data_IF_729063223383
#
_entry.id   IF_729063223383
#
_cell.length_a   1.000
_cell.length_b   1.000
_cell.length_c   1.000
_cell.angle_alpha   90.00
_cell.angle_beta   90.00
_cell.angle_gamma   90.00
#
_symmetry.space_group_name_H-M   'P 1'
#
loop_
_entity.id
_entity.type
_entity.pdbx_description
1 polymer ?
#
# COMPACT_ATOMS: atom_id res chain seq x y z
N UNK A 1 -31.31 24.51 0.08
CA UNK A 1 -29.89 23.63 1.41
C UNK A 1 -31.14 22.33 0.93
N UNK A 2 -30.05 21.52 0.32
CA UNK A 2 -30.59 20.28 -0.06
C UNK A 2 -30.23 19.30 1.38
N UNK A 3 -31.22 19.60 2.28
CA UNK A 3 -30.76 18.11 3.02
C UNK A 3 -31.05 16.96 3.17
N UNK A 4 -31.53 16.52 2.38
CA UNK A 4 -31.47 14.90 1.53
C UNK A 4 -30.59 14.53 1.38
N UNK A 5 -29.02 14.93 1.09
CA UNK A 5 -28.26 14.68 0.68
C UNK A 5 -27.18 14.66 2.10
N UNK A 6 -27.37 15.62 2.81
CA UNK A 6 -26.60 15.34 4.00
C UNK A 6 -27.10 14.57 5.31
N UNK A 7 -28.56 14.35 4.98
CA UNK A 7 -29.53 13.11 5.85
C UNK A 7 -29.31 11.39 5.36
N UNK A 8 -28.68 11.29 3.72
CA UNK A 8 -28.21 10.05 3.31
C UNK A 8 -26.65 9.82 4.19
N UNK A 9 -26.15 11.31 3.48
CA UNK A 9 -24.82 10.98 4.21
C UNK A 9 -24.39 10.84 5.76
N UNK A 10 -24.85 11.31 6.72
CA UNK A 10 -25.00 11.55 8.20
C UNK A 10 -25.30 10.00 8.45
N UNK A 11 -26.51 9.48 7.95
CA UNK A 11 -27.09 7.76 7.91
C UNK A 11 -26.06 6.77 7.73
N UNK A 12 -25.29 7.14 6.43
CA UNK A 12 -24.08 5.98 5.96
C UNK A 12 -23.14 6.23 6.62
N UNK A 13 -22.78 7.28 7.08
CA UNK A 13 -21.52 7.23 8.43
C UNK A 13 -22.25 6.94 9.59
N UNK A 14 -22.56 6.84 10.34
CA UNK A 14 -23.67 5.73 11.37
C UNK A 14 -23.54 4.56 11.07
N UNK A 15 -23.92 4.25 9.86
CA UNK A 15 -24.23 2.90 9.55
C UNK A 15 -22.64 2.01 9.43
N UNK A 16 -21.57 3.19 8.80
CA UNK A 16 -20.42 2.74 8.56
C UNK A 16 -19.62 2.68 10.08
N UNK A 17 -20.03 3.80 10.93
CA UNK A 17 -19.33 3.38 12.15
C UNK A 17 -19.67 2.06 13.09
N UNK A 18 -20.90 1.75 12.80
CA UNK A 18 -21.59 0.68 13.54
C UNK A 18 -21.48 -0.34 12.57
N UNK A 19 -20.49 -0.52 11.89
CA UNK A 19 -20.11 -1.55 10.80
C UNK A 19 -20.85 -2.48 9.76
N UNK A 20 -22.28 -1.63 9.69
CA UNK A 20 -23.14 -2.17 9.11
C UNK A 20 -22.61 -1.28 7.65
N UNK A 21 -21.90 -2.06 7.07
CA UNK A 21 -21.27 -1.46 5.58
C UNK A 21 -22.01 -1.67 4.15
N UNK A 22 -22.91 -2.68 4.34
CA UNK A 22 -23.55 -2.99 3.25
C UNK A 22 -24.91 -1.61 3.30
N UNK A 23 -25.45 -1.21 4.44
CA UNK A 23 -26.50 -0.12 4.76
C UNK A 23 -25.52 1.13 4.03
N UNK A 24 -24.69 1.00 4.94
CA UNK A 24 -23.63 2.58 4.87
C UNK A 24 -23.41 2.93 3.09
N UNK A 25 -23.02 1.49 2.16
CA UNK A 25 -22.85 1.50 0.98
C UNK A 25 -23.83 1.98 0.27
N UNK A 26 -25.16 1.73 0.91
CA UNK A 26 -26.49 1.84 -0.15
C UNK A 26 -27.07 3.75 0.29
N UNK A 27 -26.68 3.77 1.10
CA UNK A 27 -26.56 5.67 1.80
C UNK A 27 -25.34 6.08 0.86
N UNK A 28 -24.45 5.93 1.29
CA UNK A 28 -23.76 6.63 0.27
C UNK A 28 -24.08 6.97 -1.28
N UNK A 29 -24.60 5.83 -1.66
CA UNK A 29 -24.74 5.72 -2.81
C UNK A 29 -26.31 6.42 -3.21
N UNK A 30 -27.18 6.67 -2.15
CA UNK A 30 -27.87 8.28 -2.50
C UNK A 30 -27.71 8.93 -2.23
N UNK A 31 -26.47 9.22 -1.27
CA UNK A 31 -25.64 10.94 -1.46
C UNK A 31 -25.18 11.11 -2.10
N UNK A 32 -24.30 10.58 -2.69
CA UNK A 32 -23.23 10.56 -4.10
C UNK A 32 -24.27 10.93 -5.32
N UNK A 33 -25.60 10.37 -5.86
CA UNK A 33 -26.92 10.47 -6.43
C UNK A 33 -27.20 11.71 -6.29
N UNK A 34 -28.12 12.12 -5.29
CA UNK A 34 -28.42 13.60 -4.83
C UNK A 34 -27.08 14.70 -5.35
N UNK A 35 -25.93 14.24 -4.98
CA UNK A 35 -24.75 15.46 -5.20
C UNK A 35 -23.48 14.72 -5.85
N UNK A 36 -23.25 14.59 -7.06
CA UNK A 36 -22.64 13.77 -7.81
C UNK A 36 -20.98 14.41 -8.07
N UNK A 37 -21.00 15.28 -7.23
CA UNK A 37 -19.40 15.73 -6.50
C UNK A 37 -19.04 15.67 -5.63
N UNK A 38 -19.56 14.79 -4.61
CA UNK A 38 -19.33 14.02 -3.17
C UNK A 38 -18.37 13.46 -3.57
N UNK A 39 -16.87 13.96 -3.55
CA UNK A 39 -15.76 12.92 -3.26
C UNK A 39 -15.78 12.24 -2.04
N UNK A 40 -16.12 12.64 -0.73
CA UNK A 40 -15.89 11.65 0.22
C UNK A 40 -17.31 11.02 0.06
N UNK A 41 -18.00 10.88 -0.44
CA UNK A 41 -19.25 10.08 -0.96
C UNK A 41 -18.48 8.93 -1.49
N UNK A 42 -17.94 8.81 -2.81
CA UNK A 42 -16.89 8.16 -3.70
C UNK A 42 -16.23 7.65 -2.74
N UNK A 43 -15.27 8.60 -2.21
CA UNK A 43 -14.02 7.55 -1.72
C UNK A 43 -14.98 6.24 -0.33
N UNK A 44 -15.79 7.08 0.19
CA UNK A 44 -15.99 5.80 0.97
C UNK A 44 -16.98 4.52 0.30
N UNK A 45 -17.62 5.00 -1.10
CA UNK A 45 -18.25 3.38 -1.63
C UNK A 45 -17.29 2.63 -1.95
N UNK A 46 -15.64 3.37 -2.25
CA UNK A 46 -14.88 2.61 -3.03
C UNK A 46 -14.21 1.52 -1.97
N UNK A 47 -14.41 2.38 -0.66
CA UNK A 47 -13.71 1.87 0.46
C UNK A 47 -14.25 0.40 1.21
N UNK A 48 -15.56 1.13 0.88
CA UNK A 48 -16.09 0.09 1.43
C UNK A 48 -16.67 -1.45 0.51
N UNK A 49 -16.52 -0.97 -0.95
CA UNK A 49 -16.20 -2.13 -1.73
C UNK A 49 -15.07 -2.91 -1.41
N UNK A 50 -13.67 -2.35 -1.85
CA UNK A 50 -12.60 -3.24 -1.41
C UNK A 50 -12.92 -3.36 -0.44
N UNK A 51 -12.89 -3.10 0.67
CA UNK A 51 -13.49 -3.88 2.28
C UNK A 51 -13.97 -4.88 1.84
N UNK A 52 -15.11 -5.31 1.16
CA UNK A 52 -15.90 -6.53 0.75
C UNK A 52 -15.34 -7.38 -0.23
N UNK A 53 -14.20 -6.75 -1.09
CA UNK A 53 -13.32 -7.91 -1.82
C UNK A 53 -14.28 -7.60 -3.17
N UNK A 54 -14.92 -6.39 -3.47
CA UNK A 54 -15.66 -6.05 -4.84
C UNK A 54 -14.70 -5.57 -5.36
N UNK A 55 -13.72 -5.81 -6.01
CA UNK A 55 -12.73 -4.99 -6.27
C UNK A 55 -12.79 -3.66 -7.96
N UNK A 56 -13.74 -5.03 -8.47
CA UNK A 56 -14.09 -4.25 -9.36
C UNK A 56 -14.81 -2.70 -9.21
N UNK A 57 -15.86 -2.99 -8.47
CA UNK A 57 -16.98 -1.86 -7.94
C UNK A 57 -15.59 -0.85 -7.16
N UNK A 58 -14.85 -1.24 -6.29
CA UNK A 58 -13.82 -0.45 -5.59
C UNK A 58 -12.97 0.70 -6.80
N UNK A 59 -12.69 0.19 -7.49
CA UNK A 59 -11.81 0.60 -8.48
C UNK A 59 -12.36 1.78 -9.65
N UNK A 60 -14.12 1.45 -9.60
CA UNK A 60 -14.97 2.48 -10.43
C UNK A 60 -15.02 4.12 -9.46
N UNK A 61 -15.54 3.41 -8.14
CA UNK A 61 -16.03 4.63 -7.10
C UNK A 61 -14.52 5.30 -7.03
N UNK A 62 -12.91 4.47 -6.63
CA UNK A 62 -11.66 5.00 -6.64
C UNK A 62 -11.42 5.91 -8.07
N UNK A 63 -11.81 6.05 -9.06
CA UNK A 63 -11.45 6.46 -10.28
C UNK A 63 -12.54 7.93 -10.40
N UNK A 64 -14.14 7.73 -9.81
CA UNK A 64 -14.33 8.75 -10.33
C UNK A 64 -14.01 9.85 -8.93
N UNK A 65 -13.30 9.45 -7.69
CA UNK A 65 -13.04 10.21 -6.26
C UNK A 65 -11.85 10.67 -6.95
N UNK A 66 -10.89 9.82 -7.69
CA UNK A 66 -9.70 10.90 -8.19
C UNK A 66 -10.03 11.86 -9.25
N UNK A 67 -11.03 11.34 -10.17
CA UNK A 67 -11.70 12.78 -11.60
C UNK A 67 -12.14 13.43 -10.90
N UNK A 68 -13.06 13.88 -9.36
CA UNK A 68 -13.32 15.06 -9.04
C UNK A 68 -12.47 15.72 -8.06
N UNK A 69 -10.87 14.26 -7.59
CA UNK A 69 -9.97 15.11 -6.77
C UNK A 69 -8.61 14.37 -7.30
N UNK A 70 -8.13 14.94 -8.06
CA UNK A 70 -6.88 14.01 -8.61
C UNK A 70 -5.61 14.17 -7.62
N UNK A 71 -5.56 15.00 -6.62
CA UNK A 71 -4.67 15.14 -6.13
C UNK A 71 -4.27 14.68 -5.01
N UNK A 72 -5.57 13.70 -4.30
CA UNK A 72 -5.73 12.87 -3.23
C UNK A 72 -4.96 11.67 -3.89
N UNK A 73 -3.85 11.63 -2.91
CA UNK A 73 -2.88 10.46 -2.22
C UNK A 73 -3.40 9.57 -1.75
N UNK A 74 -4.20 9.43 -1.12
CA UNK A 74 -4.83 8.25 -0.12
C UNK A 74 -5.43 7.43 -1.03
N UNK A 75 -6.38 8.05 -2.21
CA UNK A 75 -7.16 7.45 -2.93
C UNK A 75 -5.92 7.09 -4.52
N UNK A 76 -5.41 7.55 -4.22
CA UNK A 76 -4.44 6.94 -5.82
C UNK A 76 -3.65 5.71 -4.96
N UNK A 77 -3.13 5.47 -3.48
CA UNK A 77 -2.08 4.30 -2.83
C UNK A 77 -3.93 3.18 -2.74
N UNK A 78 -5.12 3.52 -2.39
CA UNK A 78 -6.49 2.79 -2.65
C UNK A 78 -6.51 1.89 -3.40
N UNK A 79 -6.49 3.02 -4.71
CA UNK A 79 -6.73 2.21 -6.33
C UNK A 79 -5.33 1.45 -6.39
N UNK A 80 -4.12 1.71 -5.98
CA UNK A 80 -3.04 0.73 -6.29
C UNK A 80 -3.35 -0.49 -5.55
N UNK A 81 -4.26 -0.52 -4.11
CA UNK A 81 -3.86 -1.60 -3.58
C UNK A 81 -5.08 -2.97 -4.26
N UNK A 82 -5.90 -1.93 -4.64
CA UNK A 82 -6.82 -2.64 -5.54
C UNK A 82 -6.06 -3.26 -6.50
N UNK A 83 -5.96 -2.39 -7.54
CA UNK A 83 -5.47 -3.10 -8.92
C UNK A 83 -4.07 -4.21 -8.80
N UNK A 84 -3.46 -4.15 -7.34
CA UNK A 84 -2.22 -5.23 -6.71
C UNK A 84 -3.28 -6.54 -6.94
N UNK A 85 -4.42 -6.40 -5.95
CA UNK A 85 -5.81 -7.62 -5.66
C UNK A 85 -6.18 -7.68 -6.70
N UNK A 86 -6.37 -7.26 -7.91
CA UNK A 86 -6.96 -7.44 -9.07
C UNK A 86 -5.44 -8.72 -9.91
N UNK A 87 -4.72 -8.29 -9.50
CA UNK A 87 -3.36 -8.88 -10.27
C UNK A 87 -3.02 -7.94 -11.36
N UNK A 88 -2.78 -6.94 -11.34
CA UNK A 88 -2.56 -5.83 -12.52
C UNK A 88 -1.06 -5.14 -11.48
N UNK A 89 -0.26 -6.01 -11.32
CA UNK A 89 0.87 -4.68 -10.69
C UNK A 89 0.96 -3.82 -12.00
N UNK A 90 1.33 -3.68 -12.95
CA UNK A 90 2.12 -2.56 -13.88
C UNK A 90 0.44 -1.30 -13.25
N UNK A 91 -0.63 -2.05 -13.53
CA UNK A 91 -1.62 -1.11 -12.83
C UNK A 91 -1.75 -0.17 -11.45
N UNK A 92 -0.92 -1.02 -10.48
CA UNK A 92 -0.86 -0.46 -9.24
C UNK A 92 0.64 0.18 -8.90
N UNK A 93 1.42 -0.04 -9.56
CA UNK A 93 2.61 0.10 -9.33
C UNK A 93 2.15 2.08 -10.22
N UNK A 94 1.55 1.90 -10.97
CA UNK A 94 1.39 3.49 -11.60
C UNK A 94 0.88 4.50 -10.43
N UNK A 95 -0.57 3.76 -9.76
CA UNK A 95 -0.99 4.53 -8.90
C UNK A 95 -0.32 4.91 -7.75
N UNK A 96 0.88 4.08 -7.59
CA UNK A 96 1.75 4.04 -6.19
C UNK A 96 2.58 5.08 -6.73
N UNK A 97 2.70 4.75 -7.65
CA UNK A 97 3.37 6.20 -8.30
C UNK A 97 3.23 7.45 -7.61
N UNK A 98 2.27 7.58 -8.16
CA UNK A 98 1.37 8.98 -8.02
C UNK A 98 0.73 9.36 -6.45
N UNK A 99 0.53 8.33 -6.00
CA UNK A 99 0.36 8.56 -4.33
C UNK A 99 1.87 8.97 -3.60
N UNK A 100 3.06 8.29 -3.85
CA UNK A 100 4.23 9.06 -3.69
C UNK A 100 4.69 10.15 -3.97
N UNK A 101 4.74 10.49 -5.04
CA UNK A 101 4.66 12.19 -5.95
C UNK A 101 4.33 13.10 -5.40
N UNK A 102 2.41 12.42 -4.79
CA UNK A 102 1.24 13.60 -4.25
C UNK A 102 2.40 13.79 -2.66
N UNK A 103 2.15 12.95 -2.26
CA UNK A 103 2.62 12.27 -0.96
C UNK A 103 3.80 11.82 -0.83
N UNK A 104 5.06 11.71 -0.46
CA UNK A 104 6.37 11.51 -0.59
C UNK A 104 6.69 10.92 0.86
N UNK A 105 5.98 11.32 1.79
CA UNK A 105 5.90 10.42 3.06
C UNK A 105 5.26 9.44 3.35
N UNK A 106 4.12 9.42 2.90
CA UNK A 106 3.52 7.82 2.42
C UNK A 106 4.03 6.64 2.56
N UNK A 107 4.80 6.73 3.00
CA UNK A 107 5.49 4.82 3.57
C UNK A 107 4.65 4.13 3.08
N UNK A 108 3.60 3.29 2.71
CA UNK A 108 2.34 2.94 2.76
C UNK A 108 2.80 2.22 1.31
N UNK A 109 2.68 3.68 0.82
CA UNK A 109 2.61 3.69 -1.02
C UNK A 109 3.73 3.26 -1.68
N UNK A 110 5.01 3.70 -0.92
CA UNK A 110 6.24 3.28 -1.38
C UNK A 110 6.49 1.64 -0.95
N UNK A 111 6.06 0.98 0.17
CA UNK A 111 6.11 -0.07 0.49
C UNK A 111 5.26 -0.30 -0.63
N UNK A 112 3.86 -0.60 -0.91
CA UNK A 112 3.18 -0.95 -2.24
C UNK A 112 3.78 -1.10 -3.96
N UNK A 113 4.41 0.83 -3.63
CA UNK A 113 5.11 0.10 -4.98
C UNK A 113 5.98 -0.92 -5.50
N UNK A 114 7.16 -0.67 -4.36
CA UNK A 114 8.22 -1.58 -4.24
C UNK A 114 7.71 -3.10 -4.33
N UNK A 115 6.84 -3.80 -3.90
CA UNK A 115 6.20 -5.09 -3.68
C UNK A 115 5.38 -5.11 -5.68
N UNK A 116 4.70 -3.97 -6.31
CA UNK A 116 4.21 -4.18 -7.62
C UNK A 116 5.37 -4.02 -8.62
N UNK A 117 6.77 -3.26 -8.44
CA UNK A 117 7.66 -3.45 -9.09
C UNK A 117 8.80 -4.72 -9.34
N UNK A 118 8.53 -4.97 -7.84
CA UNK A 118 9.10 -6.39 -7.22
C UNK A 118 8.71 -7.68 -8.74
N UNK A 119 7.19 -7.77 -8.30
CA UNK A 119 6.67 -8.55 -9.38
C UNK A 119 6.43 -8.57 -10.84
N UNK A 120 6.73 -7.35 -10.89
CA UNK A 120 7.46 -7.10 -12.82
C UNK A 120 8.68 -7.51 -13.05
N UNK A 121 9.43 -7.53 -11.77
CA UNK A 121 10.67 -7.86 -12.07
C UNK A 121 11.63 -6.74 -12.08
N UNK A 122 11.09 -5.60 -11.89
CA UNK A 122 11.96 -4.32 -11.77
C UNK A 122 12.51 -4.43 -10.30
N UNK A 123 13.41 -5.34 -10.25
CA UNK A 123 14.06 -5.33 -8.55
C UNK A 123 14.69 -4.05 -8.39
N UNK A 124 15.53 -3.45 -9.10
CA UNK A 124 16.31 -2.33 -8.84
C UNK A 124 15.77 -1.09 -8.66
N UNK A 125 14.26 -0.87 -9.03
CA UNK A 125 13.21 0.14 -9.28
C UNK A 125 12.69 -0.20 -7.50
N UNK A 126 12.48 -1.32 -7.55
CA UNK A 126 11.62 -2.18 -5.95
C UNK A 126 12.62 -1.22 -4.96
N UNK A 127 14.26 -1.74 -5.02
CA UNK A 127 14.75 -1.77 -4.18
C UNK A 127 14.80 0.05 -3.65
N UNK A 128 14.55 0.93 -4.90
CA UNK A 128 14.77 2.08 -4.39
C UNK A 128 13.33 2.54 -3.88
N UNK A 129 12.49 1.48 -4.26
CA UNK A 129 11.27 2.03 -3.33
C UNK A 129 11.51 1.66 -2.00
N UNK A 130 11.81 0.42 -1.86
CA UNK A 130 11.78 0.00 -0.06
C UNK A 130 13.03 0.70 0.37
N UNK A 131 14.14 1.36 -0.09
CA UNK A 131 15.04 2.45 0.78
C UNK A 131 14.31 3.51 0.98
N UNK A 132 13.13 4.21 0.27
CA UNK A 132 12.47 5.04 0.65
C UNK A 132 11.31 4.73 1.76
N UNK A 133 10.98 3.23 2.16
CA UNK A 133 10.29 2.83 3.51
C UNK A 133 11.68 2.65 4.12
N UNK A 134 12.40 2.07 4.01
CA UNK A 134 13.46 2.14 5.38
C UNK A 134 14.18 3.47 5.66
N UNK A 135 14.01 4.79 4.92
CA UNK A 135 14.67 5.87 5.04
C UNK A 135 13.22 6.11 6.39
N UNK A 136 12.30 6.10 5.61
CA UNK A 136 10.46 6.52 6.61
C UNK A 136 10.25 6.08 7.86
N UNK A 137 10.61 4.52 7.73
CA UNK A 137 10.68 3.90 9.19
C UNK A 137 12.05 2.98 9.47
N UNK A 138 12.70 3.81 10.11
CA UNK A 138 14.34 3.20 10.07
C UNK A 138 14.05 1.80 11.05
N UNK A 139 13.31 1.42 11.44
CA UNK A 139 12.79 0.30 12.48
C UNK A 139 11.53 -1.17 12.09
N UNK A 140 11.26 -1.02 10.74
CA UNK A 140 10.56 -1.53 10.08
C UNK A 140 11.19 -2.71 9.34
N UNK A 141 10.94 -3.74 10.41
CA UNK A 141 12.25 -4.93 9.52
C UNK A 141 11.37 -5.71 8.39
N UNK A 142 10.16 -5.48 8.31
CA UNK A 142 10.10 -6.29 6.29
C UNK A 142 10.00 -5.51 5.69
N UNK A 143 10.39 -3.89 5.82
CA UNK A 143 10.80 -3.24 4.72
C UNK A 143 12.26 -3.21 4.87
N UNK A 144 12.67 -3.48 5.59
CA UNK A 144 14.29 -4.15 5.52
C UNK A 144 14.54 -5.09 4.74
N UNK A 145 13.76 -5.74 4.72
CA UNK A 145 13.47 -7.57 4.67
C UNK A 145 13.14 -7.73 2.94
N UNK A 146 12.37 -6.62 2.62
CA UNK A 146 11.64 -6.77 1.08
C UNK A 146 12.88 -5.75 0.40
N UNK A 147 13.88 -4.98 1.18
CA UNK A 147 15.12 -4.13 0.63
C UNK A 147 15.82 -5.36 0.32
N UNK A 148 16.82 -5.85 1.29
CA UNK A 148 16.98 -7.39 0.99
C UNK A 148 17.28 -8.10 -0.44
N UNK A 149 15.86 -8.64 0.02
CA UNK A 149 15.07 -9.50 -1.48
C UNK A 149 15.38 -8.82 -2.59
N UNK A 150 15.13 -7.63 -3.06
CA UNK A 150 14.81 -6.77 -4.02
C UNK A 150 16.33 -6.50 -4.55
N UNK A 151 17.17 -6.51 -3.22
CA UNK A 151 18.85 -6.12 -4.37
C UNK A 151 19.79 -7.57 -4.51
N UNK A 152 18.93 -8.38 -3.56
CA UNK A 152 19.29 -9.94 -3.89
C UNK A 152 18.75 -10.31 -5.73
N UNK A 153 17.75 -9.85 -5.78
CA UNK A 153 17.04 -10.16 -7.35
C UNK A 153 18.09 -9.12 -8.26
N UNK A 154 18.32 -7.88 -7.99
CA UNK A 154 18.59 -7.26 -8.76
C UNK A 154 20.29 -7.67 -8.98
N UNK A 155 20.95 -8.73 -8.60
CA UNK A 155 22.05 -8.97 -8.28
C UNK A 155 23.04 -7.70 -7.57
N UNK A 156 22.51 -7.33 -6.52
CA UNK A 156 23.65 -6.05 -5.44
C UNK A 156 24.13 -7.35 -4.79
N UNK A 157 25.05 -8.08 -3.95
CA UNK A 157 25.40 -8.18 -3.16
C UNK A 157 25.84 -7.59 -2.00
N UNK A 158 26.76 -6.55 -2.02
CA UNK A 158 27.10 -5.63 -1.20
C UNK A 158 25.69 -4.98 -0.78
N UNK A 159 25.10 -3.88 -1.74
CA UNK A 159 23.44 -3.70 -0.67
C UNK A 159 23.03 -4.64 0.08
N UNK A 160 22.77 -5.99 -0.04
CA UNK A 160 22.02 -7.32 0.65
C UNK A 160 22.92 -7.39 2.16
N UNK A 161 24.40 -7.38 1.70
CA UNK A 161 25.26 -7.27 3.24
C UNK A 161 24.70 -5.97 4.13
N UNK A 162 24.79 -4.79 3.45
CA UNK A 162 24.09 -3.29 4.20
C UNK A 162 22.78 -3.67 4.58
N UNK A 163 22.46 -4.35 4.06
CA UNK A 163 20.57 -4.71 4.95
C UNK A 163 20.63 -5.75 5.66
N UNK A 164 21.55 -6.82 6.13
CA UNK A 164 21.91 -7.42 7.11
C UNK A 164 22.55 -6.98 8.09
N UNK A 165 23.64 -6.12 7.87
CA UNK A 165 24.09 -5.50 9.21
C UNK A 165 23.23 -4.38 9.59
N UNK A 166 22.48 -3.50 8.69
CA UNK A 166 21.58 -2.85 9.66
C UNK A 166 20.36 -3.94 10.02
N UNK A 167 19.60 -4.53 9.92
CA UNK A 167 18.44 -5.83 10.34
C UNK A 167 19.01 -6.42 11.86
N UNK A 168 20.51 -6.93 11.75
CA UNK A 168 21.01 -7.49 13.14
C UNK A 168 20.61 -6.81 13.63
N UNK A 169 21.09 -5.24 14.34
CA UNK A 169 21.08 -4.04 15.32
C UNK A 169 19.66 -3.93 16.07
N UNK A 170 18.47 -4.78 14.77
CA UNK A 170 17.37 -4.42 15.75
C UNK A 170 15.99 -5.17 15.48
N UNK A 171 16.50 -6.16 14.59
CA UNK A 171 15.51 -7.43 13.91
C UNK A 171 16.82 -8.57 13.67
N UNK A 172 16.95 -9.43 14.08
CA UNK A 172 17.89 -10.51 14.05
C UNK A 172 17.50 -11.56 13.34
N UNK A 173 16.29 -11.67 13.58
CA UNK A 173 14.92 -13.21 12.90
C UNK A 173 14.86 -12.62 12.08
N UNK A 174 14.73 -11.57 11.27
CA UNK A 174 14.59 -11.12 9.81
C UNK A 174 15.72 -11.44 9.48
N UNK A 175 17.00 -10.52 10.04
CA UNK A 175 18.27 -10.59 9.47
C UNK A 175 18.90 -12.27 8.92
N UNK A 176 18.82 -12.85 9.85
CA UNK A 176 19.04 -14.61 9.83
C UNK A 176 18.01 -15.14 8.40
N UNK A 177 16.65 -14.80 9.04
CA UNK A 177 15.55 -15.05 7.11
C UNK A 177 16.24 -14.59 6.00
N UNK A 178 16.70 -13.47 6.13
CA UNK A 178 17.34 -12.83 4.81
C UNK A 178 18.14 -13.63 4.27
N UNK A 179 19.53 -13.76 5.45
CA UNK A 179 20.58 -14.41 4.74
C UNK A 179 20.54 -15.97 4.41
N UNK A 180 19.72 -16.54 4.69
CA UNK A 180 18.79 -18.05 4.40
C UNK A 180 18.24 -17.98 2.95
N UNK A 181 17.17 -16.56 2.52
CA UNK A 181 16.57 -17.04 1.08
C UNK A 181 17.00 -16.09 0.59
N UNK A 182 18.06 -15.25 0.69
CA UNK A 182 18.89 -14.69 -0.54
C UNK A 182 20.28 -15.52 -0.67
N UNK A 183 19.88 -16.67 0.30
CA UNK A 183 21.48 -17.56 -0.32
C UNK A 183 22.63 -17.38 0.10
N UNK A 184 22.64 -16.54 1.03
CA UNK A 184 24.14 -15.64 1.55
C UNK A 184 25.10 -15.91 2.57
N UNK A 185 25.59 -17.56 2.51
CA UNK A 185 26.19 -18.11 3.86
C UNK A 185 27.05 -17.49 3.60
N UNK A 186 28.15 -16.67 3.39
CA UNK A 186 29.03 -15.81 3.87
C UNK A 186 28.95 -14.79 4.34
N UNK A 187 27.67 -14.46 5.22
CA UNK A 187 26.96 -13.38 5.71
C UNK A 187 26.80 -14.12 6.97
N UNK A 188 26.73 -15.39 7.40
CA UNK A 188 26.11 -16.00 8.42
C UNK A 188 26.59 -15.43 9.61
N UNK A 189 27.93 -15.31 9.56
CA UNK A 189 28.42 -14.67 11.03
C UNK A 189 27.76 -13.39 11.14
N UNK A 190 27.59 -12.89 10.74
CA UNK A 190 27.03 -11.59 11.48
C UNK A 190 25.74 -11.84 12.00
N UNK A 191 24.95 -12.96 11.55
CA UNK A 191 23.58 -13.33 12.57
C UNK A 191 23.98 -14.10 13.64
N UNK A 192 23.19 -13.65 15.24
CA UNK A 192 23.54 -14.31 16.32
C UNK A 192 22.63 -15.61 15.75
N UNK A 193 23.52 -16.67 17.16
CA UNK A 193 22.72 -17.41 17.09
C UNK A 193 21.24 -17.37 17.68
N UNK A 194 19.93 -17.55 17.57
CA UNK A 194 19.09 -16.94 18.14
C UNK A 194 18.45 -18.32 18.66
N UNK A 195 17.79 -18.74 20.46
CA UNK A 195 17.64 -19.82 20.76
C UNK A 195 16.07 -19.72 20.14
N UNK A 196 15.83 -21.24 19.80
CA UNK A 196 14.30 -21.06 19.54
C UNK A 196 12.93 -20.97 19.81
#
# INVERSE_FOLDING_TARGET
>A
MDFEHWRHYARAWLFHFFGREARAFEEYAVAYRLKPDDVEAARHLAFIAARKKRFDVAEEWYLEALRLAPGDADSHFNLGFVREEMGRPREAAAAFDEAVRLKPGLDRAWYGLGLAQARLGEHAAAAAAFEKVAELQPLHGEGFYQLGMARHHANDPDGVRAVVERLVTFDPKRARKLVQDAERADLRHLVPDLPF
#
